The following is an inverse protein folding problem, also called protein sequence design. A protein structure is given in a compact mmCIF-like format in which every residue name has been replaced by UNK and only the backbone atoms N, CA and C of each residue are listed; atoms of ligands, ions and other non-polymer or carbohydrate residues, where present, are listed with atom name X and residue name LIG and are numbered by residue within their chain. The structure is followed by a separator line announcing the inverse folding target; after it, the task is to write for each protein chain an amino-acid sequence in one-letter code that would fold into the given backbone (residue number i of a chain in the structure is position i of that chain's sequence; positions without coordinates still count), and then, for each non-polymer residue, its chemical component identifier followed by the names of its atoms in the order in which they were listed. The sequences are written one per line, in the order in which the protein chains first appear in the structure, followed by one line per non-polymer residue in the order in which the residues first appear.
data_IF_441886248351
#
_entry.id   IF_441886248351
#
_cell.length_a   1.000
_cell.length_b   1.000
_cell.length_c   1.000
_cell.angle_alpha   90.00
_cell.angle_beta   90.00
_cell.angle_gamma   90.00
#
_symmetry.space_group_name_H-M   'P 1'
#
loop_
_entity.id
_entity.type
_entity.pdbx_description
1 polymer ?
#
# COMPACT_ATOMS: atom_id res chain seq x y z
N UNK A 1 39.96 -10.68 22.36
CA UNK A 1 40.10 -9.08 22.26
C UNK A 1 38.76 -8.80 21.68
N UNK A 2 37.41 -8.31 21.67
CA UNK A 2 36.76 -8.41 20.79
C UNK A 2 37.28 -6.92 19.93
N UNK A 3 36.91 -7.35 18.39
CA UNK A 3 37.23 -6.22 17.39
C UNK A 3 36.14 -5.40 18.02
N UNK A 4 36.52 -3.65 17.51
CA UNK A 4 35.78 -2.49 17.51
C UNK A 4 35.37 -2.57 15.90
N UNK A 5 34.03 -3.20 15.85
CA UNK A 5 33.39 -2.56 14.76
C UNK A 5 33.42 -0.97 14.21
N UNK A 6 33.95 -0.75 12.91
CA UNK A 6 33.85 0.87 11.66
C UNK A 6 32.71 1.68 12.88
N UNK A 7 33.13 2.82 12.76
CA UNK A 7 32.00 3.44 12.94
C UNK A 7 30.80 3.33 12.13
N UNK A 8 31.12 3.24 10.78
CA UNK A 8 30.13 2.91 9.76
C UNK A 8 29.35 1.69 9.76
N UNK A 9 29.61 0.99 10.68
CA UNK A 9 28.76 -0.36 10.89
C UNK A 9 28.06 0.19 12.19
N UNK A 10 28.05 1.35 12.66
CA UNK A 10 27.29 1.50 13.97
C UNK A 10 28.50 1.17 15.02
N UNK A 11 29.55 1.74 15.20
CA UNK A 11 30.60 1.55 16.30
C UNK A 11 30.38 2.21 17.48
N UNK A 12 29.43 1.89 18.54
CA UNK A 12 29.83 2.33 19.49
C UNK A 12 30.57 1.42 20.79
N UNK A 13 30.45 1.46 21.80
CA UNK A 13 30.50 0.57 22.60
C UNK A 13 30.13 -0.54 22.58
N UNK A 14 30.79 -1.58 22.08
CA UNK A 14 30.28 -3.50 21.48
C UNK A 14 30.45 -3.96 22.83
N UNK A 15 28.87 -4.24 23.74
CA UNK A 15 29.02 -5.23 24.69
C UNK A 15 28.57 -6.59 23.87
N UNK A 16 29.13 -7.78 24.38
CA UNK A 16 28.73 -8.93 23.67
C UNK A 16 27.10 -9.38 24.66
N UNK A 17 26.06 -9.13 23.47
CA UNK A 17 24.49 -9.29 24.06
C UNK A 17 24.47 -10.65 24.31
N UNK A 18 25.04 -11.53 23.80
CA UNK A 18 24.90 -13.20 24.11
C UNK A 18 25.80 -13.87 25.06
N UNK A 19 26.61 -12.75 25.76
CA UNK A 19 27.15 -13.72 27.09
C UNK A 19 26.06 -13.89 28.14
N UNK A 20 25.50 -15.18 28.22
CA UNK A 20 24.85 -15.18 29.82
C UNK A 20 23.62 -15.50 29.09
N UNK A 21 22.97 -15.19 28.28
CA UNK A 21 21.61 -15.76 27.22
C UNK A 21 21.88 -17.34 26.87
N UNK A 22 20.51 -17.94 26.98
CA UNK A 22 20.44 -19.56 26.27
C UNK A 22 19.28 -19.37 25.22
N UNK A 23 18.13 -18.35 25.48
CA UNK A 23 17.07 -18.37 24.56
C UNK A 23 16.47 -17.46 24.70
N UNK A 24 15.72 -16.88 23.26
CA UNK A 24 14.16 -15.42 23.55
C UNK A 24 13.12 -16.41 22.86
N UNK A 25 12.19 -16.02 23.24
CA UNK A 25 10.63 -16.43 23.27
C UNK A 25 9.98 -14.98 22.82
N UNK A 26 9.31 -15.07 21.97
CA UNK A 26 8.60 -13.96 21.90
C UNK A 26 6.98 -14.29 21.38
N UNK A 27 6.21 -14.28 22.83
CA UNK A 27 4.52 -14.50 22.44
C UNK A 27 3.43 -13.74 22.07
N UNK A 28 2.69 -13.61 21.11
CA UNK A 28 1.73 -12.66 20.97
C UNK A 28 0.48 -13.25 20.74
N UNK A 29 -0.27 -12.58 22.22
CA UNK A 29 -1.81 -13.23 22.54
C UNK A 29 -2.61 -12.29 22.13
N UNK A 30 -3.41 -12.19 20.94
CA UNK A 30 -4.47 -11.56 19.78
C UNK A 30 -5.67 -10.93 21.08
N UNK A 31 -6.10 -12.16 22.02
CA UNK A 31 -7.32 -12.07 22.78
C UNK A 31 -7.39 -13.03 23.65
N UNK A 32 -8.11 -12.83 25.01
CA UNK A 32 -9.15 -11.79 24.78
C UNK A 32 -8.35 -10.13 25.55
N UNK A 33 -7.24 -10.09 26.18
CA UNK A 33 -7.09 -8.94 25.91
C UNK A 33 -5.48 -9.28 25.97
N UNK A 34 -5.33 -8.36 24.59
CA UNK A 34 -3.68 -8.00 24.02
C UNK A 34 -2.40 -8.42 24.41
N UNK A 35 -1.61 -9.17 24.37
CA UNK A 35 -0.82 -9.35 25.31
C UNK A 35 0.77 -9.91 24.27
N UNK A 36 1.76 -9.10 24.88
CA UNK A 36 2.76 -9.29 23.77
C UNK A 36 4.01 -9.54 24.81
N UNK A 37 4.54 -10.78 25.42
CA UNK A 37 5.84 -11.14 26.33
C UNK A 37 7.10 -11.66 25.46
N UNK A 38 7.89 -11.44 26.19
CA UNK A 38 8.97 -11.26 25.98
C UNK A 38 9.79 -11.92 26.79
N UNK A 39 10.02 -13.53 26.65
CA UNK A 39 11.08 -14.38 27.64
C UNK A 39 12.77 -14.41 27.50
N UNK A 40 13.44 -13.89 27.79
CA UNK A 40 14.43 -14.53 27.71
C UNK A 40 15.51 -15.42 28.83
N UNK A 41 15.76 -16.12 28.49
CA UNK A 41 16.49 -17.04 29.83
C UNK A 41 17.68 -17.29 29.81
N UNK A 42 18.15 -16.75 30.85
CA UNK A 42 19.98 -16.54 31.67
C UNK A 42 20.42 -17.71 31.90
N UNK A 43 21.95 -17.88 31.69
CA UNK A 43 22.71 -18.97 32.57
C UNK A 43 22.46 -19.14 33.74
N UNK A 44 22.77 -17.94 34.54
CA UNK A 44 22.28 -17.41 35.79
C UNK A 44 21.51 -15.82 36.18
N UNK A 45 21.65 -16.27 37.91
CA UNK A 45 20.94 -14.87 38.02
C UNK A 45 21.67 -13.75 37.81
N UNK A 46 23.36 -13.77 37.81
CA UNK A 46 23.70 -12.68 37.71
C UNK A 46 23.90 -11.77 36.11
N UNK A 47 23.54 -12.88 35.06
CA UNK A 47 23.58 -12.59 33.88
C UNK A 47 22.03 -12.53 33.43
N UNK A 48 21.14 -13.07 34.09
CA UNK A 48 19.51 -12.19 34.23
C UNK A 48 19.58 -10.54 34.35
N UNK A 49 20.61 -10.19 35.75
CA UNK A 49 20.36 -8.60 36.16
C UNK A 49 21.17 -8.24 34.96
N UNK A 50 22.24 -7.98 35.03
CA UNK A 50 23.37 -7.49 33.86
C UNK A 50 22.46 -7.43 32.42
N UNK A 51 21.89 -8.06 32.02
CA UNK A 51 21.06 -8.41 30.68
C UNK A 51 19.96 -7.09 31.11
N UNK A 52 19.24 -7.33 32.29
CA UNK A 52 18.12 -6.43 32.40
C UNK A 52 19.18 -4.76 32.25
N UNK A 53 19.74 -4.26 32.96
CA UNK A 53 19.93 -3.13 33.49
C UNK A 53 20.75 -2.43 31.88
N UNK A 54 21.42 -4.05 30.92
CA UNK A 54 21.67 -3.71 29.51
C UNK A 54 20.26 -3.03 28.33
N UNK A 55 19.14 -4.32 28.71
CA UNK A 55 18.01 -3.72 28.34
C UNK A 55 17.13 -2.30 28.74
N UNK A 56 17.33 -2.02 29.97
CA UNK A 56 17.00 -0.43 29.91
C UNK A 56 17.63 0.59 29.67
N UNK A 57 19.34 0.45 29.32
CA UNK A 57 19.74 1.21 28.59
C UNK A 57 19.72 1.18 27.15
N UNK A 58 19.40 -0.01 26.58
CA UNK A 58 18.82 0.05 24.74
C UNK A 58 17.58 0.66 25.02
N UNK A 59 16.61 0.44 25.95
CA UNK A 59 15.18 1.20 25.73
C UNK A 59 15.42 2.61 25.84
N UNK A 60 16.36 3.50 26.79
CA UNK A 60 16.38 4.61 26.72
C UNK A 60 16.81 5.36 25.63
N UNK A 61 18.13 4.81 24.82
CA UNK A 61 18.51 5.09 23.60
C UNK A 61 17.40 5.22 22.22
N UNK A 62 16.55 3.58 22.67
CA UNK A 62 16.07 3.89 21.24
C UNK A 62 14.58 4.93 21.43
N UNK A 63 14.02 5.00 22.71
CA UNK A 63 13.16 6.42 23.12
C UNK A 63 13.77 7.76 23.09
N UNK A 64 14.97 7.84 22.86
CA UNK A 64 15.99 9.18 22.96
C UNK A 64 16.39 9.77 21.13
N UNK A 65 16.47 8.53 20.35
CA UNK A 65 16.83 8.64 19.21
C UNK A 65 15.81 9.43 18.28
N UNK A 66 15.98 10.29 17.74
CA UNK A 66 15.30 11.18 16.59
C UNK A 66 14.74 10.26 15.23
N UNK A 67 16.40 9.28 14.77
CA UNK A 67 16.28 8.43 13.64
C UNK A 67 15.15 7.39 14.01
N UNK A 68 15.12 7.12 14.71
CA UNK A 68 14.22 5.79 15.09
C UNK A 68 12.66 6.29 15.10
N UNK A 69 12.39 7.51 15.57
CA UNK A 69 11.07 7.72 15.97
C UNK A 69 10.43 8.30 14.79
N UNK A 70 11.00 8.50 13.18
CA UNK A 70 10.39 8.55 12.23
C UNK A 70 10.17 6.81 11.69
N UNK A 71 10.53 6.17 12.34
CA UNK A 71 10.37 4.86 11.54
C UNK A 71 8.99 4.16 12.65
N UNK A 72 8.91 4.65 13.97
CA UNK A 72 7.69 4.19 14.58
C UNK A 72 7.33 5.50 15.44
N UNK A 73 6.61 5.80 14.55
CA UNK A 73 5.78 6.78 15.32
C UNK A 73 5.41 6.54 16.52
N UNK A 74 5.39 7.47 17.70
CA UNK A 74 5.62 7.20 18.96
C UNK A 74 6.58 5.95 20.01
N UNK A 75 7.37 5.93 19.54
CA UNK A 75 8.38 4.70 19.89
C UNK A 75 8.91 5.44 21.50
N UNK A 76 8.96 6.44 21.58
CA UNK A 76 9.36 6.95 23.11
C UNK A 76 8.16 6.97 24.00
N UNK A 77 6.44 7.04 23.51
CA UNK A 77 5.76 6.56 24.66
C UNK A 77 5.71 5.11 25.33
N UNK A 78 6.31 4.32 23.66
CA UNK A 78 6.39 2.61 23.75
C UNK A 78 7.72 2.78 24.89
N UNK A 79 8.46 2.98 24.35
CA UNK A 79 9.89 2.65 25.45
C UNK A 79 9.85 2.72 27.03
N UNK A 80 8.81 3.98 27.27
CA UNK A 80 8.42 3.97 29.03
C UNK A 80 7.58 2.73 29.95
N UNK A 81 7.02 1.98 28.77
CA UNK A 81 6.18 0.70 28.98
C UNK A 81 7.50 -0.36 28.73
N UNK A 82 8.38 -0.38 28.26
CA UNK A 82 9.01 -1.73 28.53
C UNK A 82 9.53 -1.67 29.76
N UNK A 83 9.19 -2.29 30.72
CA UNK A 83 9.84 -2.57 31.91
C UNK A 83 10.13 -4.17 31.77
N UNK A 84 11.46 -4.42 31.90
CA UNK A 84 11.72 -5.76 31.92
C UNK A 84 12.45 -5.99 33.50
N UNK A 85 11.84 -7.55 34.00
CA UNK A 85 11.84 -7.93 35.28
C UNK A 85 12.27 -8.87 35.58
N UNK A 86 13.25 -9.61 36.41
CA UNK A 86 14.18 -10.55 36.39
C UNK A 86 13.41 -11.44 37.34
N UNK A 87 13.03 -12.93 37.00
CA UNK A 87 12.36 -14.02 37.56
C UNK A 87 13.01 -15.10 37.91
N UNK A 88 14.16 -15.13 38.84
CA UNK A 88 15.43 -16.21 38.76
C UNK A 88 16.08 -15.94 38.00
N UNK A 89 16.31 -16.78 36.78
CA UNK A 89 17.56 -16.95 35.60
C UNK A 89 16.61 -16.64 34.61
N UNK A 90 15.33 -15.67 34.39
CA UNK A 90 14.40 -15.71 33.57
C UNK A 90 14.46 -13.76 33.55
N UNK A 91 14.31 -13.53 32.09
CA UNK A 91 14.08 -11.62 31.69
C UNK A 91 12.89 -11.63 31.09
N UNK A 92 11.82 -11.02 31.98
CA UNK A 92 10.50 -11.15 31.33
C UNK A 92 9.81 -9.67 31.24
N UNK A 93 9.47 -9.47 29.50
CA UNK A 93 9.00 -7.88 29.76
C UNK A 93 7.45 -8.50 29.22
N UNK A 94 6.38 -7.88 30.05
CA UNK A 94 5.25 -7.77 29.84
C UNK A 94 4.76 -6.98 29.19
N UNK A 95 3.90 -6.94 27.69
CA UNK A 95 3.56 -5.69 27.88
C UNK A 95 1.78 -6.21 27.63
N UNK A 96 1.23 -5.57 28.60
CA UNK A 96 -0.31 -6.09 28.71
C UNK A 96 -1.31 -4.62 28.87
N UNK A 97 -2.53 -5.50 28.44
CA UNK A 97 -3.36 -4.02 28.70
C UNK A 97 -3.77 -2.90 27.13
N UNK A 98 -3.39 -1.70 27.53
CA UNK A 98 -3.07 -0.02 26.63
C UNK A 98 -1.58 -0.61 25.86
N UNK A 99 -0.95 -1.05 26.83
CA UNK A 99 1.19 -1.13 26.52
C UNK A 99 1.19 -2.34 25.37
N UNK A 100 0.77 -3.08 25.82
CA UNK A 100 0.68 -4.25 25.20
C UNK A 100 -0.26 -3.88 23.63
N UNK A 101 -1.21 -3.11 23.83
CA UNK A 101 -1.91 -3.41 22.45
C UNK A 101 -1.28 -2.16 21.40
N UNK A 102 -0.70 -1.26 22.26
CA UNK A 102 0.42 -0.16 21.36
C UNK A 102 1.26 -0.73 20.83
N UNK A 103 2.26 -1.55 21.46
CA UNK A 103 3.21 -2.37 21.07
C UNK A 103 2.55 -3.17 19.63
N UNK A 104 1.73 -4.09 20.18
CA UNK A 104 1.15 -4.70 18.76
C UNK A 104 0.77 -4.17 17.45
N UNK A 105 0.39 -3.14 18.12
CA UNK A 105 0.23 -2.21 16.53
C UNK A 105 1.16 -1.92 15.70
N UNK A 106 1.73 -0.96 16.75
CA UNK A 106 3.61 -0.48 16.31
C UNK A 106 4.21 -1.48 15.35
N UNK A 107 3.73 -3.08 15.72
CA UNK A 107 4.62 -3.66 15.29
C UNK A 107 4.20 -4.92 14.17
N UNK A 108 2.76 -5.07 14.50
CA UNK A 108 1.89 -5.45 13.35
C UNK A 108 1.59 -4.51 12.08
N UNK A 109 1.23 -3.48 12.37
CA UNK A 109 0.55 -2.47 11.71
C UNK A 109 1.73 -2.44 10.32
N UNK A 110 3.05 -2.21 10.53
CA UNK A 110 4.12 -2.37 9.50
C UNK A 110 4.21 -3.67 8.75
N UNK A 111 3.92 -4.66 9.47
CA UNK A 111 4.41 -5.71 8.69
C UNK A 111 2.48 -6.38 7.90
N UNK A 112 1.63 -6.24 8.47
CA UNK A 112 0.46 -6.26 7.91
C UNK A 112 0.38 -5.22 6.58
N UNK A 113 0.79 -4.01 6.67
CA UNK A 113 0.24 -3.20 5.48
C UNK A 113 1.41 -3.46 4.33
N UNK A 114 2.64 -4.10 4.47
CA UNK A 114 3.46 -4.33 3.54
C UNK A 114 3.16 -5.55 2.94
N UNK A 115 2.42 -6.52 3.84
CA UNK A 115 1.32 -7.53 3.04
C UNK A 115 0.15 -7.35 2.22
N UNK A 116 -0.55 -6.31 2.79
CA UNK A 116 -1.75 -5.76 2.24
C UNK A 116 -1.16 -4.88 1.02
N UNK A 117 -0.71 -4.36 1.54
CA UNK A 117 0.23 -3.52 0.19
C UNK A 117 0.67 -5.07 -1.58
N UNK A 118 1.06 -5.69 -0.65
CA UNK A 118 1.38 -6.92 -1.62
C UNK A 118 0.23 -7.01 -2.23
N UNK A 119 -0.61 -7.70 -2.05
CA UNK A 119 -1.89 -8.23 -2.53
C UNK A 119 -2.39 -6.76 -2.97
N UNK A 120 -2.53 -5.68 -2.78
CA UNK A 120 -2.90 -4.78 -4.09
C UNK A 120 -2.10 -4.70 -5.29
N UNK A 121 -0.82 -4.84 -4.84
CA UNK A 121 0.33 -4.90 -6.04
C UNK A 121 -0.25 -6.15 -6.99
N UNK A 122 -0.62 -7.08 -6.49
CA UNK A 122 -0.92 -8.50 -7.54
C UNK A 122 -2.15 -7.93 -7.91
N UNK A 123 -3.23 -7.30 -7.18
CA UNK A 123 -4.11 -6.74 -7.74
C UNK A 123 -4.02 -5.89 -9.34
N UNK A 124 -3.20 -4.55 -8.98
CA UNK A 124 -2.61 -4.19 -9.82
C UNK A 124 -2.25 -4.90 -10.93
N UNK A 125 -1.06 -5.57 -11.16
CA UNK A 125 -0.52 -6.19 -12.06
C UNK A 125 -2.07 -7.43 -12.65
N UNK A 126 -2.91 -7.95 -12.47
CA UNK A 126 -3.96 -8.32 -12.48
C UNK A 126 -4.67 -7.75 -13.82
N UNK A 127 -4.83 -6.04 -12.93
CA UNK A 127 -6.06 -5.31 -13.93
C UNK A 127 -4.93 -4.71 -15.15
N UNK A 128 -3.28 -4.51 -15.08
CA UNK A 128 -2.44 -4.14 -16.18
C UNK A 128 -2.48 -4.95 -17.06
N UNK A 129 -2.08 -6.40 -16.91
CA UNK A 129 -2.66 -7.54 -17.63
C UNK A 129 -3.97 -7.59 -18.52
N UNK A 130 -4.89 -7.20 -17.87
CA UNK A 130 -6.19 -7.45 -18.32
C UNK A 130 -6.36 -6.20 -19.39
N UNK A 131 -5.67 -5.47 -19.21
CA UNK A 131 -5.69 -4.20 -19.95
C UNK A 131 -4.98 -4.34 -21.35
N UNK A 132 -4.18 -4.67 -20.94
CA UNK A 132 -3.10 -5.46 -22.06
C UNK A 132 -3.75 -6.69 -23.30
N UNK A 133 -4.75 -7.42 -22.34
CA UNK A 133 -5.50 -8.27 -23.11
C UNK A 133 -6.58 -7.86 -23.90
N UNK A 134 -7.48 -6.56 -23.41
CA UNK A 134 -8.30 -5.46 -24.05
C UNK A 134 -7.44 -5.30 -25.39
N UNK A 135 -6.30 -4.04 -25.14
CA UNK A 135 -5.68 -3.73 -26.01
C UNK A 135 -5.57 -5.22 -27.11
N UNK A 136 -4.66 -6.06 -27.34
CA UNK A 136 -4.72 -7.31 -28.20
C UNK A 136 -5.93 -7.40 -28.91
N UNK A 137 -6.79 -7.46 -28.28
CA UNK A 137 -8.20 -7.85 -28.96
C UNK A 137 -8.58 -6.81 -29.35
N UNK A 138 -8.53 -5.64 -28.81
CA UNK A 138 -9.47 -4.63 -29.59
C UNK A 138 -8.28 -3.06 -30.21
N UNK A 139 -7.27 -3.37 -30.21
CA UNK A 139 -6.24 -2.79 -30.85
C UNK A 139 -6.14 -1.11 -29.83
N UNK A 140 -6.97 -1.27 -28.90
CA UNK A 140 -6.60 0.24 -27.78
C UNK A 140 -6.74 -0.32 -26.85
N UNK A 141 -5.89 0.54 -25.68
CA UNK A 141 -6.48 -0.28 -24.58
C UNK A 141 -7.93 0.57 -23.87
N UNK A 142 -8.50 0.12 -22.87
CA UNK A 142 -10.43 0.44 -23.17
C UNK A 142 -10.73 1.72 -22.62
N UNK A 143 -11.58 2.59 -23.28
CA UNK A 143 -11.78 3.84 -23.00
C UNK A 143 -12.08 3.83 -21.47
N UNK A 144 -12.30 4.97 -21.08
CA UNK A 144 -12.30 5.21 -19.39
C UNK A 144 -13.55 5.12 -19.11
N UNK A 145 -14.96 4.91 -20.39
CA UNK A 145 -15.90 4.63 -20.07
C UNK A 145 -16.78 4.25 -21.13
N UNK A 146 -17.65 3.89 -21.66
CA UNK A 146 -18.52 3.33 -22.81
C UNK A 146 -19.53 4.32 -23.05
N UNK A 147 -20.34 4.30 -23.72
CA UNK A 147 -21.20 5.99 -24.19
C UNK A 147 -22.02 5.55 -25.02
N UNK A 148 -23.76 6.06 -25.06
CA UNK A 148 -24.60 5.82 -25.90
C UNK A 148 -24.50 6.29 -27.45
N UNK A 149 -25.61 6.25 -28.72
CA UNK A 149 -25.62 6.55 -29.21
C UNK A 149 -25.49 8.27 -29.18
N UNK A 150 -25.99 8.67 -28.09
CA UNK A 150 -25.75 10.42 -28.07
C UNK A 150 -24.54 11.10 -26.84
N UNK A 151 -23.64 9.98 -26.81
CA UNK A 151 -22.39 10.05 -25.97
C UNK A 151 -22.54 10.34 -24.52
N UNK A 152 -23.54 10.12 -24.11
CA UNK A 152 -23.96 9.80 -22.68
C UNK A 152 -22.86 8.52 -21.94
N UNK A 153 -22.05 8.81 -21.22
CA UNK A 153 -21.50 7.99 -20.58
C UNK A 153 -22.57 6.92 -20.42
N UNK A 154 -22.12 5.40 -20.03
CA UNK A 154 -22.65 4.08 -19.41
C UNK A 154 -22.09 3.76 -18.67
N UNK A 155 -20.98 2.79 -19.08
CA UNK A 155 -20.39 1.53 -17.60
C UNK A 155 -18.82 2.12 -18.04
N UNK A 156 -18.34 1.47 -16.55
CA UNK A 156 -16.66 2.08 -16.47
C UNK A 156 -15.55 0.99 -17.61
N UNK A 157 -14.49 1.55 -17.41
CA UNK A 157 -13.15 0.57 -18.15
C UNK A 157 -13.94 -0.84 -17.31
N UNK A 158 -13.81 -0.51 -16.07
CA UNK A 158 -13.78 -2.25 -15.19
C UNK A 158 -14.46 -2.78 -15.51
N UNK A 159 -15.77 -2.93 -16.19
CA UNK A 159 -16.65 -4.08 -16.55
C UNK A 159 -16.20 -4.30 -18.20
N UNK A 160 -15.52 -3.03 -18.94
CA UNK A 160 -15.35 -4.18 -20.20
C UNK A 160 -13.98 -4.85 -20.27
N UNK A 161 -13.11 -4.69 -19.02
CA UNK A 161 -12.33 -5.65 -18.82
C UNK A 161 -12.49 -7.13 -18.68
N UNK A 162 -13.95 -7.32 -17.61
CA UNK A 162 -14.73 -8.24 -16.85
C UNK A 162 -14.04 -9.95 -17.99
N UNK A 163 -14.22 -9.77 -19.12
CA UNK A 163 -13.66 -11.04 -19.89
C UNK A 163 -12.67 -11.20 -19.37
N UNK A 164 -11.41 -10.42 -19.27
CA UNK A 164 -9.95 -10.36 -19.12
C UNK A 164 -9.59 -10.48 -17.74
N UNK A 165 -10.89 -10.55 -16.69
CA UNK A 165 -10.15 -10.77 -15.65
C UNK A 165 -10.89 -12.23 -14.77
N UNK A 166 -10.98 -13.36 -16.07
CA UNK A 166 -12.22 -14.41 -15.27
C UNK A 166 -13.55 -14.18 -14.87
N UNK A 167 -14.30 -12.99 -15.42
CA UNK A 167 -15.58 -12.55 -14.76
C UNK A 167 -16.65 -12.39 -16.33
N UNK A 168 -16.01 -13.33 -17.15
CA UNK A 168 -16.90 -13.00 -18.57
C UNK A 168 -18.58 -13.33 -18.62
N UNK A 169 -18.92 -14.27 -17.95
CA UNK A 169 -20.12 -14.53 -17.65
C UNK A 169 -21.00 -13.08 -16.67
N UNK A 170 -20.40 -13.02 -15.89
CA UNK A 170 -20.77 -11.35 -15.24
C UNK A 170 -20.80 -10.30 -16.03
N UNK A 171 -20.02 -10.18 -16.96
CA UNK A 171 -19.57 -9.26 -18.29
C UNK A 171 -21.26 -9.34 -19.17
N UNK A 172 -21.87 -10.57 -19.33
CA UNK A 172 -23.09 -10.61 -19.84
C UNK A 172 -23.83 -10.58 -19.22
N UNK A 173 -23.92 -10.74 -18.21
CA UNK A 173 -25.39 -10.16 -17.44
C UNK A 173 -25.60 -8.27 -17.40
N UNK A 174 -24.45 -7.96 -17.22
CA UNK A 174 -24.94 -6.55 -17.92
C UNK A 174 -25.49 -6.00 -18.80
N UNK A 175 -26.58 -5.40 -19.10
CA UNK A 175 -26.90 -4.41 -20.04
C UNK A 175 -25.87 -3.51 -20.53
N UNK A 176 -25.44 -3.89 -21.82
CA UNK A 176 -24.45 -2.54 -22.14
C UNK A 176 -25.44 -1.20 -22.74
N UNK A 177 -26.13 -1.37 -23.10
CA UNK A 177 -27.05 0.33 -23.85
C UNK A 177 -27.20 0.53 -22.52
N UNK A 178 -27.13 0.24 -21.24
CA UNK A 178 -27.53 0.74 -20.47
C UNK A 178 -26.61 1.12 -19.55
N UNK A 179 -27.22 2.53 -19.09
CA UNK A 179 -26.22 3.67 -17.51
C UNK A 179 -26.03 2.33 -16.23
N UNK A 180 -24.72 2.17 -15.82
CA UNK A 180 -24.81 1.77 -14.32
C UNK A 180 -25.57 1.86 -13.29
N UNK A 181 -26.33 2.27 -13.38
CA UNK A 181 -27.20 2.87 -12.04
C UNK A 181 -28.54 2.52 -12.76
N UNK A 182 -28.81 1.77 -13.76
CA UNK A 182 -29.81 1.56 -14.41
C UNK A 182 -30.75 0.23 -13.16
N UNK A 183 -32.05 0.31 -13.23
CA UNK A 183 -32.82 -0.32 -12.21
C UNK A 183 -32.03 -2.29 -12.66
N UNK A 184 -31.50 -2.97 -13.54
CA UNK A 184 -31.19 -4.22 -13.57
C UNK A 184 -29.52 -3.78 -13.01
N UNK A 185 -28.68 -2.77 -13.87
CA UNK A 185 -27.32 -2.57 -13.43
C UNK A 185 -27.07 -3.07 -12.79
N UNK A 186 -27.95 -2.05 -11.33
CA UNK A 186 -27.24 -1.70 -10.67
C UNK A 186 -27.54 -2.84 -9.31
N UNK A 187 -28.16 -3.92 -9.24
CA UNK A 187 -28.04 -4.82 -9.08
C UNK A 187 -26.56 -5.71 -9.27
N UNK A 188 -25.93 -5.78 -10.44
CA UNK A 188 -24.43 -6.39 -10.32
C UNK A 188 -23.66 -5.35 -9.10
N UNK A 189 -23.59 -4.30 -8.89
CA UNK A 189 -22.56 -3.67 -8.55
C UNK A 189 -22.06 -4.39 -6.80
N UNK A 190 -23.11 -5.72 -6.35
CA UNK A 190 -22.58 -5.99 -4.90
C UNK A 190 -21.74 -7.49 -5.45
N UNK A 191 -21.70 -7.83 -6.92
CA UNK A 191 -21.02 -8.56 -7.51
C UNK A 191 -19.66 -8.14 -7.72
N UNK A 192 -18.95 -7.08 -7.61
CA UNK A 192 -17.66 -6.65 -7.55
C UNK A 192 -16.38 -7.54 -7.98
N UNK A 193 -15.42 -8.01 -8.74
CA UNK A 193 -14.62 -8.78 -8.56
C UNK A 193 -13.95 -8.45 -7.86
N UNK A 194 -12.78 -9.44 -6.56
CA UNK A 194 -12.27 -9.11 -6.08
C UNK A 194 -10.54 -8.65 -6.35
N UNK A 195 -10.59 -8.69 -7.33
CA UNK A 195 -9.22 -8.08 -8.15
C UNK A 195 -9.47 -6.35 -8.29
N UNK A 196 -10.77 -5.82 -7.90
CA UNK A 196 -11.01 -4.21 -7.93
C UNK A 196 -11.10 -3.87 -6.56
N UNK A 197 -10.55 -4.64 -5.41
CA UNK A 197 -10.41 -4.54 -3.99
C UNK A 197 -9.15 -4.09 -3.60
N UNK A 198 -8.69 -3.05 -3.26
CA UNK A 198 -7.20 -2.86 -2.45
C UNK A 198 -7.48 -3.19 -1.05
N UNK A 199 -6.97 -4.40 -0.68
CA UNK A 199 -7.33 -5.39 1.32
C UNK A 199 -6.82 -3.73 2.30
N UNK A 200 -5.90 -2.88 1.51
CA UNK A 200 -5.60 -2.07 2.70
C UNK A 200 -6.34 -1.46 3.42
N UNK A 201 -6.09 -1.24 4.50
CA UNK A 201 -7.19 -0.42 5.79
C UNK A 201 -6.97 0.72 6.01
N UNK A 202 -5.62 1.90 5.37
CA UNK A 202 -5.16 3.09 5.41
C UNK A 202 -6.20 3.62 5.08
N UNK A 203 -6.56 4.85 5.99
CA UNK A 203 -7.69 6.24 5.21
C UNK A 203 -8.79 5.32 5.61
N UNK A 204 -9.65 4.07 5.61
CA UNK A 204 -10.41 3.51 5.52
C UNK A 204 -10.70 2.03 4.68
N UNK A 205 -11.75 1.13 5.03
CA UNK A 205 -12.15 0.43 3.70
C UNK A 205 -12.95 1.09 3.13
N UNK A 206 -13.04 1.28 1.41
CA UNK A 206 -13.63 1.19 0.97
C UNK A 206 -15.02 0.85 1.26
N UNK A 207 -16.71 1.10 0.96
CA UNK A 207 -18.16 0.14 1.64
C UNK A 207 -17.88 -1.12 0.32
N UNK A 208 -18.46 -1.87 0.50
CA UNK A 208 -19.22 -2.79 -0.59
C UNK A 208 -19.49 -2.12 -1.81
N UNK A 209 -18.71 -2.73 -2.69
CA UNK A 209 -19.11 -2.23 -4.21
C UNK A 209 -18.31 -1.36 -4.51
N UNK A 210 -17.53 -0.43 -3.98
CA UNK A 210 -16.22 0.50 -3.79
C UNK A 210 -14.59 0.22 -4.57
N UNK A 211 -14.27 0.54 -5.14
CA UNK A 211 -12.88 0.84 -5.72
C UNK A 211 -12.11 1.79 -5.91
N UNK A 212 -10.89 1.94 -4.87
CA UNK A 212 -9.71 2.90 -5.55
C UNK A 212 -8.77 2.78 -6.28
N UNK A 213 -8.89 2.11 -7.10
CA UNK A 213 -8.23 1.58 -8.32
C UNK A 213 -8.60 2.74 -9.73
N UNK A 214 -8.45 4.15 -9.84
CA UNK A 214 -8.88 4.50 -10.48
C UNK A 214 -7.71 4.84 -11.97
N UNK A 215 -8.55 5.16 -13.23
CA UNK A 215 -7.78 5.42 -14.20
C UNK A 215 -7.58 7.82 -14.20
N UNK A 216 -6.70 7.82 -14.69
CA UNK A 216 -6.43 9.24 -14.83
C UNK A 216 -6.83 10.13 -15.54
N UNK A 217 -8.23 10.46 -15.57
CA UNK A 217 -8.84 11.41 -16.72
C UNK A 217 -8.53 12.47 -17.25
N UNK A 218 -7.95 12.79 -18.43
CA UNK A 218 -7.39 13.90 -19.31
C UNK A 218 -7.21 13.83 -20.46
N UNK A 219 -7.28 14.57 -21.56
CA UNK A 219 -7.46 14.75 -22.86
C UNK A 219 -6.21 14.36 -23.02
N UNK A 220 -4.92 14.26 -22.26
CA UNK A 220 -3.48 14.02 -22.37
C UNK A 220 -2.92 12.79 -21.45
N UNK A 221 -3.73 12.61 -20.94
CA UNK A 221 -3.65 10.70 -20.50
C UNK A 221 -3.81 9.83 -21.22
N UNK A 222 -3.40 8.51 -20.87
CA UNK A 222 -4.10 7.21 -21.41
C UNK A 222 -5.60 6.76 -21.69
N UNK A 223 -6.32 7.66 -20.61
CA UNK A 223 -7.52 7.76 -20.39
C UNK A 223 -8.39 9.27 -20.54
N UNK A 224 -8.71 9.65 -21.67
CA UNK A 224 -9.52 10.95 -22.49
C UNK A 224 -10.67 10.80 -22.09
N UNK A 225 -11.39 9.72 -21.86
CA UNK A 225 -13.01 9.61 -21.91
C UNK A 225 -13.26 8.75 -22.68
N UNK A 226 -14.26 8.76 -23.54
CA UNK A 226 -14.93 7.44 -24.10
C UNK A 226 -14.10 6.93 -25.76
N UNK A 227 -13.15 7.57 -25.70
CA UNK A 227 -12.17 6.96 -26.59
C UNK A 227 -10.76 6.38 -26.08
N UNK A 228 -10.69 5.07 -26.75
CA UNK A 228 -9.27 3.78 -26.06
C UNK A 228 -8.06 4.47 -27.21
N UNK A 229 -6.93 4.61 -26.58
CA UNK A 229 -5.82 4.73 -26.73
C UNK A 229 -5.15 3.92 -27.27
N UNK A 230 -4.30 3.57 -28.42
CA UNK A 230 -3.43 2.32 -28.75
C UNK A 230 -1.86 2.96 -28.07
N UNK A 231 -1.29 1.72 -27.99
CA UNK A 231 -0.30 1.57 -27.36
C UNK A 231 1.41 2.10 -28.22
N UNK A 232 0.59 2.10 -29.40
CA UNK A 232 1.56 3.43 -29.88
C UNK A 232 1.71 4.61 -30.13
N UNK A 233 0.38 4.95 -29.53
CA UNK A 233 0.14 6.82 -29.14
C UNK A 233 1.05 6.93 -27.93
N UNK A 234 1.53 5.95 -27.02
CA UNK A 234 2.13 6.27 -25.75
C UNK A 234 3.61 6.60 -26.12
N UNK A 235 3.97 7.74 -26.61
CA UNK A 235 5.35 8.36 -27.04
C UNK A 235 6.45 9.05 -26.09
N UNK A 236 5.50 9.08 -24.82
CA UNK A 236 6.30 9.33 -23.71
C UNK A 236 7.38 8.17 -22.93
N UNK A 237 6.95 6.82 -23.04
CA UNK A 237 7.23 5.64 -23.06
C UNK A 237 6.22 4.52 -21.72
N UNK A 238 5.98 3.73 -22.58
CA UNK A 238 5.17 2.78 -21.63
C UNK A 238 5.45 2.67 -20.30
N UNK A 239 6.85 2.28 -19.97
CA UNK A 239 7.41 2.56 -18.57
C UNK A 239 7.42 3.84 -17.41
N UNK A 240 6.74 4.95 -18.43
CA UNK A 240 6.47 6.11 -17.60
C UNK A 240 5.71 7.10 -17.31
N UNK A 241 4.43 6.13 -18.21
CA UNK A 241 3.53 6.95 -18.12
C UNK A 241 2.27 5.87 -17.00
N UNK A 242 1.78 6.62 -16.34
CA UNK A 242 0.98 6.25 -15.47
C UNK A 242 -0.75 5.66 -16.05
N UNK A 243 -0.93 4.51 -15.62
CA UNK A 243 -2.26 3.37 -16.26
C UNK A 243 -3.36 3.70 -15.46
N UNK A 244 -3.27 2.99 -13.74
CA UNK A 244 -4.02 2.66 -12.60
C UNK A 244 -3.74 3.48 -12.07
N UNK A 245 -4.20 3.98 -11.01
CA UNK A 245 -3.59 4.68 -10.07
C UNK A 245 -4.35 4.39 -8.36
N UNK A 246 -3.69 3.75 -7.15
CA UNK A 246 -4.42 4.10 -5.95
C UNK A 246 -4.67 4.94 -5.87
N UNK A 247 -6.23 5.39 -5.32
CA UNK A 247 -6.42 6.46 -4.62
C UNK A 247 -6.57 6.44 -3.03
N UNK A 248 -7.10 7.31 -2.82
CA UNK A 248 -7.29 7.67 -1.24
C UNK A 248 -8.31 7.10 -1.00
N UNK A 249 -8.90 6.03 0.55
CA UNK A 249 -10.10 5.56 0.46
C UNK A 249 -11.90 6.64 -0.27
N UNK A 250 -11.41 7.72 0.74
CA UNK A 250 -12.49 8.62 0.72
C UNK A 250 -12.84 9.15 -1.18
N UNK A 251 -11.78 8.63 -2.10
CA UNK A 251 -12.45 9.07 -3.13
C UNK A 251 -12.92 8.00 -3.93
N UNK A 252 -12.74 6.40 -3.27
CA UNK A 252 -13.64 5.44 -3.97
C UNK A 252 -14.76 5.47 -4.58
N UNK A 253 -14.57 5.43 -5.62
CA UNK A 253 -16.14 4.97 -6.51
C UNK A 253 -16.88 3.68 -6.99
N UNK A 254 -18.26 3.79 -6.84
CA UNK A 254 -18.82 2.22 -7.16
C UNK A 254 -17.57 1.74 -8.76
N UNK A 255 -17.43 0.81 -8.59
CA UNK A 255 -17.01 0.14 -9.96
C UNK A 255 -17.45 0.37 -11.05
N UNK A 256 -18.62 -0.50 -11.44
CA UNK A 256 -19.20 -0.07 -12.44
C UNK A 256 -19.42 1.34 -13.04
N UNK A 257 -19.62 2.35 -11.97
CA UNK A 257 -19.61 3.55 -13.09
C UNK A 257 -18.48 4.31 -13.34
N UNK A 258 -19.19 4.96 -14.77
CA UNK A 258 -18.08 5.54 -15.21
C UNK A 258 -17.80 6.87 -14.82
N UNK A 259 -17.03 6.69 -13.89
CA UNK A 259 -16.44 7.91 -13.05
C UNK A 259 -14.73 7.34 -12.18
N UNK A 260 -14.29 8.21 -12.55
CA UNK A 260 -12.40 8.07 -12.21
C UNK A 260 -11.96 9.13 -11.70
N UNK A 261 -10.66 9.43 -11.52
CA UNK A 261 -9.85 10.09 -11.05
C UNK A 261 -9.10 11.63 -11.89
N UNK A 262 -10.28 12.38 -11.86
CA UNK A 262 -10.13 13.51 -13.09
C UNK A 262 -9.03 14.46 -12.36
N UNK A 263 -8.20 14.74 -13.49
CA UNK A 263 -6.47 15.28 -13.23
C UNK A 263 -6.81 16.81 -12.63
N UNK A 264 -6.69 17.27 -11.28
CA UNK A 264 -6.82 18.49 -11.33
C UNK A 264 -5.99 19.91 -11.76
N UNK A 265 -6.02 21.01 -11.68
CA UNK A 265 -5.51 21.86 -12.24
C UNK A 265 -3.92 21.91 -11.80
N UNK A 266 -4.18 21.69 -10.45
CA UNK A 266 -2.96 21.63 -9.38
C UNK A 266 -3.03 20.39 -9.03
N UNK A 267 -1.72 19.38 -8.71
CA UNK A 267 -2.00 18.09 -8.16
C UNK A 267 -0.91 18.10 -7.24
N UNK A 268 -1.99 17.68 -5.67
CA UNK A 268 -0.83 17.57 -4.47
C UNK A 268 -0.75 15.91 -4.18
N UNK A 269 0.61 15.61 -4.50
CA UNK A 269 1.10 13.92 -4.47
C UNK A 269 0.40 13.76 -2.96
N UNK A 270 0.51 14.49 -1.78
CA UNK A 270 0.11 14.33 -0.74
C UNK A 270 -1.39 14.25 -0.31
N UNK A 271 -2.39 14.37 -1.20
CA UNK A 271 -3.18 14.38 -1.16
C UNK A 271 -3.77 13.20 -1.53
N UNK A 272 -3.34 12.67 -2.69
CA UNK A 272 -3.45 11.64 -4.14
C UNK A 272 -2.88 10.18 -3.46
N UNK A 273 -1.40 10.56 -3.43
CA UNK A 273 -0.94 8.84 -2.68
C UNK A 273 -0.78 8.79 -1.56
N UNK A 274 -2.19 8.72 -0.83
CA UNK A 274 -2.10 7.93 0.76
C UNK A 274 -2.43 6.69 0.83
N UNK A 275 -2.71 5.58 0.20
CA UNK A 275 -3.19 4.89 0.32
C UNK A 275 -2.60 3.91 0.96
N UNK A 276 -1.10 3.31 1.19
CA UNK A 276 -0.53 2.71 1.21
C UNK A 276 0.73 4.08 2.63
N UNK A 277 1.58 3.34 3.28
CA UNK A 277 2.22 4.35 4.46
C UNK A 277 3.37 4.56 3.16
N UNK A 278 3.39 6.22 3.22
CA UNK A 278 4.42 6.23 2.40
C UNK A 278 4.22 7.02 1.06
N UNK A 279 2.93 6.30 0.28
CA UNK A 279 2.69 6.44 -1.11
C UNK A 279 1.50 5.57 -1.20
N UNK A 280 1.58 5.08 -3.09
CA UNK A 280 0.33 4.81 -3.35
C UNK A 280 0.94 3.93 -4.51
N UNK A 281 0.77 2.61 -4.47
CA UNK A 281 1.22 1.80 -6.21
C UNK A 281 0.30 2.59 -7.04
N UNK A 282 0.94 2.17 -8.74
CA UNK A 282 0.14 2.45 -9.88
C UNK A 282 0.59 1.56 -10.93
N UNK A 283 -0.10 1.21 -11.73
CA UNK A 283 0.15 0.40 -12.92
C UNK A 283 0.83 1.74 -14.09
N UNK A 284 1.68 1.23 -14.79
CA UNK A 284 2.21 1.76 -15.86
C UNK A 284 1.20 1.30 -17.30
N UNK A 285 1.67 2.16 -18.49
CA UNK A 285 1.60 1.99 -19.74
C UNK A 285 2.24 0.61 -19.92
N UNK A 286 3.05 0.06 -19.66
CA UNK A 286 3.97 -1.08 -19.64
C UNK A 286 3.39 -2.47 -19.19
N UNK A 287 2.49 -2.25 -18.03
CA UNK A 287 1.67 -3.04 -17.13
C UNK A 287 2.94 -3.47 -15.66
N UNK A 288 4.21 -2.99 -15.62
CA UNK A 288 4.64 -2.99 -14.44
C UNK A 288 3.71 -1.87 -13.00
N UNK A 289 4.21 -2.39 -11.47
CA UNK A 289 3.65 -1.69 -10.97
C UNK A 289 4.70 -1.18 -10.06
N UNK A 290 4.79 0.49 -9.83
CA UNK A 290 5.66 0.90 -9.24
C UNK A 290 4.87 1.79 -7.83
N UNK A 291 5.53 1.81 -6.81
CA UNK A 291 5.66 2.49 -5.76
C UNK A 291 5.71 3.96 -5.83
N UNK A 292 4.80 5.04 -5.83
CA UNK A 292 4.96 6.51 -5.99
C UNK A 292 5.22 6.92 -4.20
N UNK A 293 5.77 7.78 -4.08
CA UNK A 293 5.88 8.31 -2.96
C UNK A 293 5.21 9.41 -2.69
N UNK A 294 4.14 9.39 -1.38
CA UNK A 294 3.59 11.08 -1.29
C UNK A 294 4.64 12.27 -0.96
N UNK A 295 5.78 12.29 -0.95
CA UNK A 295 7.01 13.81 -1.08
C UNK A 295 7.34 13.93 -2.38
N UNK A 296 6.55 12.94 -3.70
CA UNK A 296 7.50 13.52 -4.83
C UNK A 296 7.44 14.85 -5.33
N UNK A 297 8.18 15.19 -6.29
CA UNK A 297 7.74 16.22 -6.99
C UNK A 297 6.60 16.37 -7.83
N UNK A 298 5.24 17.43 -7.23
CA UNK A 298 4.05 17.33 -8.34
C UNK A 298 4.36 17.57 -9.59
N UNK A 299 5.74 18.33 -10.37
CA UNK A 299 5.30 18.43 -11.46
C UNK A 299 5.88 16.82 -12.38
N UNK A 300 6.84 16.01 -11.12
CA UNK A 300 7.45 14.35 -12.08
C UNK A 300 5.87 14.07 -11.80
N UNK A 301 5.11 14.16 -10.93
CA UNK A 301 3.77 13.33 -11.08
C UNK A 301 3.00 13.96 -12.33
N UNK A 302 2.79 15.19 -12.36
CA UNK A 302 2.26 15.85 -13.87
C UNK A 302 2.69 14.91 -15.12
N UNK A 303 4.07 14.84 -15.34
CA UNK A 303 4.91 14.15 -16.59
C UNK A 303 4.53 12.89 -16.52
N UNK A 304 4.42 12.18 -15.27
CA UNK A 304 3.63 10.44 -15.34
C UNK A 304 3.01 10.70 -15.47
N UNK A 305 1.98 11.49 -15.85
CA UNK A 305 0.25 11.20 -16.20
C UNK A 305 0.40 11.08 -17.82
N UNK A 306 1.71 11.95 -18.82
CA UNK A 306 1.28 12.40 -20.03
C UNK A 306 1.46 11.24 -20.45
N UNK A 307 0.91 10.78 -21.83
CA UNK A 307 1.50 9.68 -23.01
C UNK A 307 1.89 10.50 -23.97
N UNK A 308 1.95 11.30 -24.22
CA UNK A 308 2.73 12.30 -25.44
C UNK A 308 3.06 13.95 -25.36
N UNK A 309 3.52 13.90 -23.69
CA UNK A 309 4.19 15.21 -23.57
C UNK A 309 5.39 15.27 -23.99
N UNK A 310 6.03 15.13 -24.36
CA UNK A 310 7.74 14.39 -24.95
C UNK A 310 8.32 15.05 -24.27
N UNK A 311 8.15 14.61 -23.15
CA UNK A 311 8.94 14.64 -21.39
C UNK A 311 9.86 13.09 -21.02
N UNK A 312 11.57 13.74 -20.56
CA UNK A 312 11.71 12.44 -20.20
C UNK A 312 11.79 12.78 -18.64
N UNK A 313 11.02 11.80 -17.82
CA UNK A 313 11.06 11.33 -16.60
C UNK A 313 12.65 10.43 -16.46
N UNK A 314 13.53 10.93 -15.59
CA UNK A 314 14.87 9.62 -15.10
C UNK A 314 14.44 8.86 -14.12
N UNK A 315 14.95 7.85 -13.65
CA UNK A 315 14.99 7.14 -12.61
C UNK A 315 15.37 7.79 -11.60
N UNK A 316 15.13 8.69 -10.84
CA UNK A 316 15.92 9.19 -9.73
C UNK A 316 15.31 10.30 -8.84
N UNK A 317 13.98 11.12 -10.20
CA UNK A 317 12.81 12.05 -9.66
C UNK A 317 12.01 11.77 -8.78
N UNK A 318 11.72 10.73 -8.19
CA UNK A 318 10.70 9.95 -7.43
C UNK A 318 11.24 10.40 -5.61
#
# INVERSE_FOLDING_TARGET
MTPRLPEELGGGSTSVLTRGLEWVAVSVEPTPSPMVRVVGQASDAASADALKSLGERAVRLIGSSSRIADFVPRIKLLADELRPRVEGRRIVIDLSGRAGVQWARAVIEPVAETYLRARCVDNLMVLGLAMHNYEATHGTFPPAYSVDANGKPLLSWRVAILPFVDQGDLFKEFHQDEPWDSPHNKTLIERMPQVFTCPSRRGGAPAPGMTVYKTPRETYTLFPGKVGVAIKEITDGTATTIMILETPADQAVVWTRPDDWDVPATIDPKALLTRHIGGASATLGDGSVVFFRQSMNPATLLKLLTRAGGEVVNPGDD
#
